data_IF_887360104662
#
_entry.id   IF_887360104662
#
_cell.length_a   1.000
_cell.length_b   1.000
_cell.length_c   1.000
_cell.angle_alpha   90.00
_cell.angle_beta   90.00
_cell.angle_gamma   90.00
#
_symmetry.space_group_name_H-M   'P 1'
#
loop_
_entity.id
_entity.type
_entity.pdbx_description
1 polymer ?
#
# COMPACT_ATOMS: atom_id res chain seq x y z
N UNK A 1 3.09 -8.84 -6.67
CA UNK A 1 2.72 -7.65 -6.44
C UNK A 1 1.20 -7.14 -6.24
N UNK A 2 0.65 -7.58 -6.78
CA UNK A 2 -1.13 -7.38 -6.21
C UNK A 2 -1.15 -7.62 -4.57
N UNK A 3 -0.45 -8.95 -4.28
CA UNK A 3 -0.90 -9.13 -3.07
C UNK A 3 -0.32 -8.17 -2.35
N UNK A 4 0.80 -7.78 -2.18
CA UNK A 4 1.13 -6.39 -1.43
C UNK A 4 0.70 -5.48 -1.61
N UNK A 5 -0.30 -5.04 -2.12
CA UNK A 5 -1.18 -3.92 -2.69
C UNK A 5 -2.29 -4.23 -1.94
N UNK A 6 -2.78 -5.33 -2.18
CA UNK A 6 -4.79 -5.39 -1.59
C UNK A 6 -4.00 -5.50 -0.08
N UNK A 7 -3.18 -5.87 0.45
CA UNK A 7 -2.65 -6.39 1.73
C UNK A 7 -2.84 -4.55 2.65
N UNK A 8 -1.90 -3.43 1.66
CA UNK A 8 -1.77 -2.31 2.01
C UNK A 8 -2.97 -1.90 2.00
N UNK A 9 -4.12 -2.45 1.10
CA UNK A 9 -5.65 -1.43 1.33
C UNK A 9 -6.99 -2.63 2.19
N UNK A 10 -5.95 -3.41 2.90
CA UNK A 10 -6.91 -4.32 3.89
C UNK A 10 -6.05 -3.41 5.14
N UNK A 11 -4.93 -3.17 5.39
CA UNK A 11 -4.58 -2.75 6.45
C UNK A 11 -4.80 -0.83 6.41
N UNK A 12 -4.93 -0.26 5.32
CA UNK A 12 -5.46 0.99 5.50
C UNK A 12 -7.13 0.69 5.34
N UNK A 13 -8.07 -0.03 5.40
CA UNK A 13 -9.55 -0.51 5.69
C UNK A 13 -9.73 -0.62 7.43
N UNK A 14 -8.68 -1.76 7.48
CA UNK A 14 -8.86 -1.74 9.07
C UNK A 14 -8.79 -0.46 10.19
N UNK A 15 -7.71 0.65 9.70
CA UNK A 15 -7.59 2.08 10.50
C UNK A 15 -8.80 2.73 10.24
N UNK A 16 -10.08 2.95 9.11
CA UNK A 16 -10.95 3.26 8.72
C UNK A 16 -10.49 4.26 7.84
N UNK A 17 -9.42 4.26 6.96
CA UNK A 17 -9.65 4.88 6.09
C UNK A 17 -10.57 4.45 4.71
N UNK A 18 -10.32 5.44 3.70
CA UNK A 18 -11.49 5.21 2.67
C UNK A 18 -10.38 5.49 1.54
N UNK A 19 -9.22 5.96 1.34
CA UNK A 19 -7.99 6.20 0.29
C UNK A 19 -6.47 5.54 1.12
N UNK A 20 -6.03 5.38 -0.27
CA UNK A 20 -4.62 5.51 0.07
C UNK A 20 -4.01 6.79 -0.90
N UNK A 21 -3.10 7.61 -0.95
CA UNK A 21 -2.37 8.65 -1.29
C UNK A 21 -1.07 7.98 -1.42
N UNK A 22 -0.46 8.84 -2.45
CA UNK A 22 1.29 8.51 -2.77
C UNK A 22 1.59 6.95 -2.69
N UNK A 23 0.23 6.30 -3.30
CA UNK A 23 0.72 4.87 -3.28
C UNK A 23 1.86 4.72 -3.82
N UNK A 24 2.81 3.81 -4.03
CA UNK A 24 4.07 3.27 -4.30
C UNK A 24 4.52 1.72 -4.64
N UNK A 25 5.20 1.07 -5.21
CA UNK A 25 5.69 -0.19 -4.77
C UNK A 25 7.24 -0.11 -5.10
N UNK A 26 7.68 -0.80 -4.11
CA UNK A 26 9.15 -1.23 -4.22
C UNK A 26 9.45 -2.67 -3.91
N UNK A 27 10.82 -2.82 -4.71
CA UNK A 27 11.22 -4.40 -5.01
C UNK A 27 12.80 -4.19 -4.75
N UNK A 28 12.89 -4.94 -4.14
CA UNK A 28 14.66 -5.00 -3.79
C UNK A 28 14.94 -6.03 -3.05
N UNK A 29 16.22 -6.82 -4.04
CA UNK A 29 16.60 -8.25 -3.95
C UNK A 29 17.14 -8.26 -2.05
N UNK A 30 16.86 -8.94 -1.26
CA UNK A 30 17.45 -8.86 0.53
C UNK A 30 18.70 -9.91 0.28
N UNK A 31 18.72 -11.31 -0.77
CA UNK A 31 18.97 -12.54 -0.80
C UNK A 31 19.11 -12.86 -2.32
N UNK A 32 20.12 -13.67 -2.87
CA UNK A 32 20.49 -14.16 -3.94
C UNK A 32 19.07 -14.96 -4.28
N UNK A 33 18.43 -14.31 -5.40
CA UNK A 33 17.29 -15.39 -6.16
C UNK A 33 16.05 -14.83 -5.06
N UNK A 34 16.39 -14.09 -3.59
CA UNK A 34 15.04 -14.06 -2.98
C UNK A 34 14.45 -12.02 -3.12
N UNK A 35 13.37 -11.17 -3.69
CA UNK A 35 13.22 -9.97 -4.14
C UNK A 35 11.92 -10.30 -3.05
N UNK A 36 12.07 -9.11 -1.83
CA UNK A 36 10.91 -8.51 -1.27
C UNK A 36 10.57 -7.60 -2.09
N UNK A 37 8.54 -7.73 -2.03
CA UNK A 37 7.76 -6.84 -2.73
C UNK A 37 6.82 -5.51 -1.63
N UNK A 38 6.64 -4.71 -1.41
CA UNK A 38 6.56 -3.61 -0.92
C UNK A 38 5.43 -3.29 -1.76
N UNK A 39 4.55 -2.57 -0.77
CA UNK A 39 3.45 -1.75 -1.52
C UNK A 39 3.30 -0.60 -0.19
N UNK A 40 3.18 0.65 -0.03
CA UNK A 40 3.34 1.77 0.73
C UNK A 40 2.57 2.88 0.14
N UNK A 41 2.02 3.73 1.47
CA UNK A 41 1.31 4.87 1.09
C UNK A 41 0.96 5.84 1.95
N UNK A 42 -0.07 6.80 1.93
CA UNK A 42 -0.70 7.17 3.17
C UNK A 42 -2.06 6.98 3.33
N UNK A 43 -2.66 6.25 4.07
CA UNK A 43 -4.19 5.87 4.51
C UNK A 43 -4.97 7.25 5.03
N UNK A 44 -5.79 7.71 4.17
CA UNK A 44 -6.61 8.89 4.58
C UNK A 44 -7.84 8.31 4.40
N UNK A 45 -8.78 9.59 5.00
CA UNK A 45 -9.97 9.59 4.77
C UNK A 45 -10.40 11.27 4.23
N UNK A 46 -11.27 10.94 3.02
CA UNK A 46 -11.42 12.25 2.27
C UNK A 46 -12.97 11.98 2.07
N UNK A 47 -13.22 13.51 1.85
CA UNK A 47 -14.59 14.13 1.65
C UNK A 47 -15.15 14.96 0.30
N UNK A 48 -15.53 14.16 -0.56
CA UNK A 48 -15.51 15.25 -1.85
C UNK A 48 -15.44 17.22 -1.40
N UNK A 49 -15.10 17.35 -2.49
CA UNK A 49 -15.10 19.08 -2.43
C UNK A 49 -16.13 19.53 -2.68
N UNK A 50 -16.77 20.58 -2.07
CA UNK A 50 -17.85 21.09 -2.06
C UNK A 50 -18.08 21.97 -3.91
#
# INVERSE_FOLDING_TARGET
RAEAFDLMLQHAAEIGANAVVGARYDATEVMQGVTEVLAYGTAVFVEPSR
#
